data_IF_324039809547
#
_entry.id   IF_324039809547
#
_cell.length_a   1.000
_cell.length_b   1.000
_cell.length_c   1.000
_cell.angle_alpha   90.00
_cell.angle_beta   90.00
_cell.angle_gamma   90.00
#
_symmetry.space_group_name_H-M   'P 1'
#
loop_
_entity.id
_entity.type
_entity.pdbx_description
1 polymer ?
#
# COMPACT_ATOMS: atom_id res chain seq x y z
N UNK A 1 1.75 1.84 14.57
CA UNK A 1 0.19 1.85 15.12
C UNK A 1 -0.27 0.46 14.55
N UNK A 2 -1.40 -0.32 15.08
CA UNK A 2 -2.20 -1.41 14.70
C UNK A 2 -3.38 -1.07 15.35
N UNK A 3 -4.84 -0.99 14.08
CA UNK A 3 -5.93 -0.72 14.87
C UNK A 3 -6.95 -1.79 14.27
N UNK A 4 -7.96 -2.04 14.83
CA UNK A 4 -8.70 -2.86 14.79
C UNK A 4 -10.40 -1.83 14.77
N UNK A 5 -10.98 -1.89 12.77
CA UNK A 5 -11.91 -0.50 12.89
C UNK A 5 -13.11 -1.39 12.35
N UNK A 6 -14.35 -1.38 12.93
CA UNK A 6 -15.50 -1.99 12.54
C UNK A 6 -16.50 -1.40 10.99
N UNK A 7 -16.62 0.02 11.14
CA UNK A 7 -16.62 1.31 10.17
C UNK A 7 -15.55 1.77 9.53
N UNK A 8 -15.52 1.00 8.63
CA UNK A 8 -14.50 1.19 7.27
C UNK A 8 -14.68 2.40 6.45
N UNK A 9 -16.11 2.49 6.23
CA UNK A 9 -16.96 3.70 5.51
C UNK A 9 -16.54 4.66 6.22
N UNK A 10 -16.73 4.94 7.08
CA UNK A 10 -16.63 6.43 8.41
C UNK A 10 -15.09 6.65 7.65
N UNK A 11 -14.03 5.68 8.02
CA UNK A 11 -12.86 6.33 8.14
C UNK A 11 -12.02 6.77 6.40
N UNK A 12 -13.14 6.12 5.44
CA UNK A 12 -12.74 6.79 4.04
C UNK A 12 -13.47 8.16 3.93
N UNK A 13 -14.36 8.31 4.51
CA UNK A 13 -15.16 9.42 4.55
C UNK A 13 -14.20 10.75 5.40
N UNK A 14 -13.71 10.57 6.17
CA UNK A 14 -12.92 11.05 7.50
C UNK A 14 -11.43 11.78 6.42
N UNK A 15 -10.89 10.25 5.89
CA UNK A 15 -9.73 10.28 5.27
C UNK A 15 -10.01 11.47 4.01
N UNK A 16 -11.21 10.85 3.20
CA UNK A 16 -11.48 11.96 2.25
C UNK A 16 -11.69 13.72 2.37
N UNK A 17 -12.30 13.74 3.45
CA UNK A 17 -12.12 14.95 3.99
C UNK A 17 -10.91 15.81 4.35
N UNK A 18 -10.16 14.58 4.47
CA UNK A 18 -8.35 15.37 5.31
C UNK A 18 -8.12 15.48 3.70
N UNK A 19 -8.15 15.46 2.69
CA UNK A 19 -7.19 15.60 1.44
C UNK A 19 -6.82 14.21 0.59
N UNK A 20 -6.95 12.99 1.68
CA UNK A 20 -5.98 11.88 1.38
C UNK A 20 -7.08 11.11 0.15
N UNK A 21 -6.54 10.54 -0.57
CA UNK A 21 -6.55 9.79 -1.62
C UNK A 21 -6.60 8.37 -1.40
N UNK A 22 -7.73 7.80 -2.23
CA UNK A 22 -8.27 6.35 -1.49
C UNK A 22 -7.92 5.47 -3.07
N UNK A 23 -6.83 4.59 -2.78
CA UNK A 23 -6.22 3.66 -3.65
C UNK A 23 -6.81 2.17 -3.66
N UNK A 24 -8.05 1.98 -4.05
CA UNK A 24 -8.70 0.55 -3.99
C UNK A 24 -7.66 -0.08 -5.17
N UNK A 25 -6.86 -1.51 -4.52
CA UNK A 25 -6.21 -2.58 -5.17
C UNK A 25 -7.02 -3.72 -5.35
N UNK A 26 -7.39 -3.73 -6.76
CA UNK A 26 -8.16 -4.78 -7.59
C UNK A 26 -8.02 -5.26 -8.64
N UNK A 27 -8.13 -6.88 -8.78
CA UNK A 27 -7.78 -7.14 -10.34
C UNK A 27 -8.61 -6.39 -11.57
N UNK A 28 -10.20 -5.91 -11.25
CA UNK A 28 -10.67 -4.86 -12.14
C UNK A 28 -10.32 -3.49 -12.76
N UNK A 29 -9.54 -3.07 -11.42
CA UNK A 29 -8.62 -1.52 -11.41
C UNK A 29 -8.17 -1.40 -13.04
N UNK A 30 -7.59 0.02 -13.07
CA UNK A 30 -6.60 0.46 -13.84
C UNK A 30 -5.17 -0.51 -13.56
N UNK A 31 -4.67 -0.65 -14.69
CA UNK A 31 -3.79 -0.98 -15.09
C UNK A 31 -2.44 -0.14 -14.01
N UNK A 32 -1.99 -0.44 -13.51
CA UNK A 32 -0.43 0.30 -12.68
C UNK A 32 0.39 0.84 -13.51
N UNK A 33 0.78 0.29 -14.79
CA UNK A 33 1.32 1.36 -15.49
C UNK A 33 1.08 2.52 -15.92
N UNK A 34 -0.12 2.87 -16.12
CA UNK A 34 -0.86 3.69 -16.71
C UNK A 34 -1.02 4.93 -15.68
N UNK A 35 -1.11 4.39 -14.41
CA UNK A 35 -1.73 5.35 -13.11
C UNK A 35 -0.53 5.71 -11.87
N UNK A 36 0.55 4.84 -12.40
CA UNK A 36 1.52 4.68 -11.39
C UNK A 36 2.11 6.20 -11.14
N UNK A 37 2.05 6.93 -12.05
CA UNK A 37 2.84 8.34 -11.81
C UNK A 37 1.48 9.41 -11.10
N UNK A 38 0.70 9.39 -11.65
CA UNK A 38 -0.36 10.00 -10.74
C UNK A 38 -0.51 9.77 -9.46
N UNK A 39 -0.59 8.91 -8.55
CA UNK A 39 -0.55 7.79 -7.43
C UNK A 39 0.62 8.64 -6.71
N UNK A 40 1.95 8.34 -7.22
CA UNK A 40 3.29 8.90 -6.52
C UNK A 40 3.00 10.56 -6.84
N UNK A 41 2.03 11.34 -7.24
CA UNK A 41 1.93 12.95 -7.29
C UNK A 41 1.55 13.19 -5.84
N UNK A 42 0.25 12.16 -5.23
CA UNK A 42 -0.78 12.91 -4.11
C UNK A 42 0.25 12.91 -3.34
N UNK A 43 -0.44 14.01 -2.35
CA UNK A 43 0.68 14.04 -0.96
C UNK A 43 0.39 13.00 0.23
N UNK A 44 -1.19 12.57 0.32
CA UNK A 44 -1.58 11.51 1.18
C UNK A 44 -2.87 10.57 0.30
N UNK A 45 -2.06 9.25 0.68
CA UNK A 45 -3.04 8.20 0.37
C UNK A 45 -3.12 7.27 1.41
N UNK A 46 -4.62 6.70 0.95
CA UNK A 46 -4.93 5.56 1.81
C UNK A 46 -4.91 3.99 0.86
N UNK A 47 -4.36 3.04 1.56
CA UNK A 47 -4.64 1.66 0.70
C UNK A 47 -5.35 1.24 0.84
N UNK A 48 -7.11 0.74 0.32
CA UNK A 48 -7.57 -0.46 0.45
C UNK A 48 -7.17 -1.50 -0.26
N UNK A 49 -6.85 -2.74 0.50
CA UNK A 49 -6.79 -3.71 0.00
C UNK A 49 -7.84 -4.41 0.67
N UNK A 50 -8.34 -5.78 0.12
CA UNK A 50 -9.38 -6.68 0.48
C UNK A 50 -8.85 -8.43 0.05
N UNK A 51 -10.14 -8.80 0.66
CA UNK A 51 -9.78 -10.42 0.97
C UNK A 51 -11.55 -10.48 -0.42
N UNK A 52 -11.78 -12.34 -0.26
CA UNK A 52 -12.10 -12.55 -1.38
C UNK A 52 -13.33 -11.71 -1.95
N UNK A 53 -14.20 -10.84 -1.25
CA UNK A 53 -15.61 -10.50 -1.38
C UNK A 53 -15.56 -8.78 -1.56
N UNK A 54 -15.06 -7.97 -1.76
CA UNK A 54 -14.78 -6.27 -1.68
C UNK A 54 -16.19 -5.91 -1.63
N UNK A 55 -17.11 -5.46 -0.96
CA UNK A 55 -18.13 -4.71 -1.21
C UNK A 55 -18.22 -3.65 -2.26
N UNK A 56 -18.71 -3.91 -3.71
CA UNK A 56 -18.98 -2.54 -4.07
C UNK A 56 -19.21 -1.28 -4.08
N UNK A 57 -19.69 -0.89 -2.91
CA UNK A 57 -19.28 0.33 -2.65
C UNK A 57 -18.11 1.03 -2.41
N UNK A 58 -16.83 0.16 -2.08
CA UNK A 58 -15.35 0.58 -2.57
C UNK A 58 -15.05 1.55 -3.85
N UNK A 59 -15.68 0.28 -4.49
CA UNK A 59 -15.79 0.77 -6.12
C UNK A 59 -15.63 2.70 -6.42
N UNK A 60 -16.64 3.15 -5.98
CA UNK A 60 -17.56 4.05 -5.84
C UNK A 60 -16.86 5.04 -4.89
N UNK A 61 -16.40 4.83 -3.69
CA UNK A 61 -15.68 5.47 -2.75
C UNK A 61 -14.20 5.87 -3.12
N UNK A 62 -13.39 5.05 -4.19
CA UNK A 62 -12.19 4.99 -4.49
C UNK A 62 -12.04 6.20 -4.99
N UNK A 63 -10.76 7.14 -5.32
CA UNK A 63 -10.26 7.71 -6.24
C UNK A 63 -9.87 7.09 -7.42
N UNK A 64 -8.73 6.06 -7.29
CA UNK A 64 -8.56 5.09 -7.78
C UNK A 64 -8.29 3.93 -7.67
N UNK A 65 -9.19 3.08 -8.61
CA UNK A 65 -9.10 1.70 -8.48
C UNK A 65 -7.73 1.24 -9.50
N UNK A 66 -7.36 0.15 -8.89
CA UNK A 66 -5.91 0.18 -9.22
C UNK A 66 -5.70 -1.35 -9.91
N UNK A 67 -5.31 -2.16 -10.76
CA UNK A 67 -4.66 -3.53 -11.17
C UNK A 67 -3.08 -3.26 -10.87
N UNK A 68 -2.43 -4.66 -10.43
CA UNK A 68 -1.31 -5.12 -10.77
C UNK A 68 -1.38 -6.36 -11.45
N UNK A 69 -1.84 -6.27 -12.37
CA UNK A 69 -1.98 -6.73 -13.42
C UNK A 69 -3.50 -7.41 -12.80
N UNK A 70 -4.14 -7.85 -13.80
CA UNK A 70 -5.44 -8.26 -14.08
C UNK A 70 -5.87 -9.99 -13.64
N UNK A 71 -5.32 -10.42 -12.97
CA UNK A 71 -5.21 -12.12 -13.16
C UNK A 71 -5.34 -11.77 -11.29
N UNK A 72 -6.28 -12.45 -10.77
CA UNK A 72 -6.53 -13.06 -9.11
C UNK A 72 -4.64 -13.51 -8.60
N UNK A 73 -4.45 -12.54 -7.42
CA UNK A 73 -3.54 -13.48 -6.74
C UNK A 73 -3.58 -12.39 -5.34
N UNK A 74 -2.39 -12.00 -4.71
CA UNK A 74 -2.72 -11.72 -3.40
C UNK A 74 -2.74 -10.55 -3.30
N UNK A 75 -3.50 -9.83 -2.33
CA UNK A 75 -3.28 -8.80 -1.98
C UNK A 75 -2.17 -8.05 -1.31
N UNK A 76 -1.14 -9.10 -0.79
CA UNK A 76 0.36 -8.81 -0.07
C UNK A 76 0.80 -8.23 -1.29
N UNK A 77 0.99 -9.16 -2.40
CA UNK A 77 1.82 -9.49 -3.21
C UNK A 77 1.27 -7.46 -4.34
N UNK A 78 0.31 -7.27 -4.52
CA UNK A 78 -0.47 -6.01 -5.02
C UNK A 78 0.02 -5.32 -3.76
N UNK A 79 0.15 -5.13 -2.71
CA UNK A 79 0.13 -3.60 -2.03
C UNK A 79 1.67 -4.15 -1.97
N UNK A 80 2.65 -4.62 -1.97
CA UNK A 80 4.61 -5.02 -2.31
C UNK A 80 4.90 -4.17 -3.61
N UNK A 81 4.12 -4.62 -4.54
CA UNK A 81 4.30 -4.08 -6.01
C UNK A 81 3.93 -2.22 -6.47
N UNK A 82 2.78 -2.43 -5.66
CA UNK A 82 2.32 -0.91 -5.36
C UNK A 82 3.32 -0.17 -5.10
N UNK A 83 3.82 -0.41 -3.27
CA UNK A 83 4.35 0.79 -2.69
C UNK A 83 5.38 0.82 -3.39
N UNK A 84 6.28 -0.41 -4.34
CA UNK A 84 7.26 -0.28 -4.39
C UNK A 84 7.73 0.46 -6.03
N UNK A 85 6.45 0.48 -6.69
CA UNK A 85 6.22 1.54 -8.29
C UNK A 85 5.98 2.67 -7.23
N UNK A 86 5.49 3.46 -6.80
CA UNK A 86 5.04 4.53 -5.99
C UNK A 86 6.30 5.03 -5.16
N UNK A 87 7.47 4.37 -4.25
CA UNK A 87 8.28 5.02 -3.40
C UNK A 87 9.45 4.81 -4.49
N UNK A 88 9.62 3.82 -5.35
CA UNK A 88 10.81 3.78 -6.87
C UNK A 88 11.80 3.08 -5.89
N UNK A 89 11.82 2.09 -4.80
CA UNK A 89 12.67 1.14 -3.82
C UNK A 89 13.44 2.53 -3.21
N UNK A 90 13.27 3.13 -2.59
CA UNK A 90 14.04 4.16 -1.83
C UNK A 90 13.42 3.38 -0.30
N UNK A 91 12.23 2.97 -0.17
CA UNK A 91 11.79 2.04 0.87
C UNK A 91 13.07 0.97 1.50
N UNK A 92 13.28 0.60 0.23
CA UNK A 92 14.92 -0.43 0.97
C UNK A 92 15.88 0.07 1.85
N UNK A 93 15.92 1.46 1.93
CA UNK A 93 16.68 2.35 1.70
C UNK A 93 16.87 2.84 3.72
N UNK A 94 14.99 2.98 3.79
CA UNK A 94 14.91 2.83 5.23
C UNK A 94 15.54 2.36 6.46
N UNK A 95 15.55 2.82 7.39
CA UNK A 95 15.78 2.77 8.56
C UNK A 95 14.85 3.22 9.84
N UNK A 96 14.70 2.30 10.92
CA UNK A 96 13.99 2.49 12.02
C UNK A 96 14.74 3.14 12.98
N UNK A 97 14.85 4.11 13.08
CA UNK A 97 15.08 4.96 14.33
C UNK A 97 15.30 4.05 15.71
N UNK A 98 16.15 4.27 16.75
CA UNK A 98 15.97 3.14 17.84
C UNK A 98 15.97 1.85 18.02
N UNK A 99 16.36 1.02 16.60
CA UNK A 99 15.92 -0.30 16.75
C UNK A 99 16.69 -1.16 17.73
N UNK A 100 16.39 -2.14 18.20
CA UNK A 100 16.92 -3.04 19.13
C UNK A 100 17.98 -3.83 18.39
N UNK A 101 17.58 -4.25 17.35
CA UNK A 101 18.24 -5.28 16.30
C UNK A 101 18.21 -4.42 15.22
N UNK A 102 19.27 -4.26 14.51
CA UNK A 102 19.26 -4.23 12.69
C UNK A 102 20.39 -5.50 12.25
N UNK A 103 19.53 -5.72 11.17
CA UNK A 103 19.97 -6.69 10.05
C UNK A 103 21.42 -6.07 8.73
N UNK A 104 22.22 -6.58 9.10
CA UNK A 104 23.00 -6.28 8.21
C UNK A 104 23.71 -6.78 6.82
N UNK A 105 23.93 -6.56 5.97
CA UNK A 105 23.47 -7.36 4.76
C UNK A 105 25.20 -7.71 4.19
N UNK A 106 25.03 -9.35 4.04
CA UNK A 106 26.12 -9.80 3.80
C UNK A 106 26.12 -10.86 2.73
N UNK A 107 26.73 -10.91 2.07
CA UNK A 107 27.16 -11.74 0.59
C UNK A 107 26.84 -13.43 1.33
N UNK A 108 27.35 -13.62 2.21
CA UNK A 108 26.94 -15.15 2.79
C UNK A 108 27.16 -15.07 4.46
N UNK A 109 26.24 -15.04 4.87
CA UNK A 109 26.34 -14.99 6.23
C UNK A 109 24.68 -14.78 6.88
N UNK A 110 24.74 -14.53 8.35
CA UNK A 110 23.66 -14.00 9.02
C UNK A 110 24.20 -12.68 9.78
N UNK A 111 24.61 -11.38 9.52
CA UNK A 111 24.97 -10.50 11.08
C UNK A 111 23.35 -9.62 10.84
N UNK A 112 23.83 -9.69 12.70
CA UNK A 112 22.78 -8.62 13.06
C UNK A 112 23.16 -7.92 14.44
N UNK A 113 23.68 -6.53 14.43
CA UNK A 113 23.80 -5.85 15.27
C UNK A 113 22.66 -5.39 16.53
N UNK A 114 22.97 -5.92 17.91
CA UNK A 114 22.52 -4.82 18.85
C UNK A 114 22.57 -4.02 19.43
N UNK A 115 21.64 -3.09 19.71
CA UNK A 115 21.75 -2.01 20.07
C UNK A 115 22.13 -1.92 21.43
#
# INVERSE_FOLDING_TARGET
EIEMIENWKKIIKEKKNQSVKIVHLTMYGQNINNIESKIRNEDKILVVVGAEKVPREIFDMADYNVAIGNQPHSEISALSVLLDRIQQGKQFEFKFGNSEREIIPEERGKNVRMS
#
